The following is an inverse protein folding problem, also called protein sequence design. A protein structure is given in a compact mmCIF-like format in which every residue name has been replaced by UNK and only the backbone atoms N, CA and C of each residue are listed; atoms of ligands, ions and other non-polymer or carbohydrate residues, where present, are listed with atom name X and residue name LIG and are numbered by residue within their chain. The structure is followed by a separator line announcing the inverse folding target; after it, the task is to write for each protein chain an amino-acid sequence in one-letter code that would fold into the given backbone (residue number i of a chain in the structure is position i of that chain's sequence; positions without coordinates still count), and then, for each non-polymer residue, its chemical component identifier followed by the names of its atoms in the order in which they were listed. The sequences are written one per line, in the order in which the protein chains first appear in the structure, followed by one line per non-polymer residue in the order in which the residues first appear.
data_IF_995278235493
#
_entry.id   IF_995278235493
#
_cell.length_a   1.000
_cell.length_b   1.000
_cell.length_c   1.000
_cell.angle_alpha   90.00
_cell.angle_beta   90.00
_cell.angle_gamma   90.00
#
_symmetry.space_group_name_H-M   'P 1'
#
loop_
_entity.id
_entity.type
_entity.pdbx_description
1 polymer ?
#
# COMPACT_ATOMS: atom_id res chain seq x y z
N UNK A 1 -32.29 -23.62 45.71
CA UNK A 1 -31.47 -23.98 44.39
C UNK A 1 -31.36 -23.55 43.33
N UNK A 2 -30.52 -22.32 42.82
CA UNK A 2 -29.81 -21.59 41.98
C UNK A 2 -29.47 -21.98 41.22
N UNK A 3 -29.70 -22.35 39.83
CA UNK A 3 -27.97 -23.37 38.64
C UNK A 3 -27.71 -22.08 38.03
N UNK A 4 -26.49 -21.42 38.33
CA UNK A 4 -25.51 -20.19 37.54
C UNK A 4 -25.02 -21.34 36.84
N UNK A 5 -25.92 -21.21 35.38
CA UNK A 5 -25.71 -21.85 33.66
C UNK A 5 -24.72 -20.41 33.56
N UNK A 6 -22.87 -20.58 33.57
CA UNK A 6 -22.67 -19.85 32.97
C UNK A 6 -22.52 -19.76 31.42
N UNK A 7 -22.88 -18.85 31.07
CA UNK A 7 -22.57 -18.91 29.07
C UNK A 7 -21.52 -18.21 28.70
N UNK A 8 -20.77 -18.96 28.64
CA UNK A 8 -19.06 -18.46 28.22
C UNK A 8 -19.67 -17.48 27.13
N UNK A 9 -19.08 -16.16 26.88
CA UNK A 9 -19.37 -15.42 25.65
C UNK A 9 -18.54 -16.45 24.88
N UNK A 10 -19.45 -16.15 23.58
CA UNK A 10 -18.71 -16.80 22.09
C UNK A 10 -17.40 -15.84 21.61
N UNK A 11 -16.12 -15.67 21.90
CA UNK A 11 -15.34 -15.35 21.18
C UNK A 11 -15.85 -15.07 20.02
N UNK A 12 -16.70 -13.99 19.42
CA UNK A 12 -16.17 -13.05 17.63
C UNK A 12 -15.22 -13.79 17.57
N UNK A 13 -15.08 -15.26 16.64
CA UNK A 13 -13.90 -15.21 15.82
C UNK A 13 -13.43 -13.86 14.86
N UNK A 14 -13.32 -13.18 15.09
CA UNK A 14 -12.25 -11.99 14.16
C UNK A 14 -12.51 -12.71 13.29
N UNK A 15 -13.49 -12.32 11.99
CA UNK A 15 -13.42 -13.02 10.44
C UNK A 15 -11.49 -13.12 10.26
N UNK A 16 -11.43 -14.46 9.94
CA UNK A 16 -10.07 -14.92 9.71
C UNK A 16 -9.63 -13.55 8.15
N UNK A 17 -8.80 -12.55 8.68
CA UNK A 17 -8.12 -11.77 7.17
C UNK A 17 -7.82 -12.53 6.50
N UNK A 18 -8.50 -12.68 5.46
CA UNK A 18 -8.35 -13.38 3.76
C UNK A 18 -7.10 -12.43 3.20
N UNK A 19 -6.18 -13.60 3.24
CA UNK A 19 -5.37 -12.98 2.66
C UNK A 19 -5.00 -12.83 1.12
N UNK A 20 -4.95 -11.19 0.78
CA UNK A 20 -4.79 -11.25 -0.53
C UNK A 20 -4.37 -12.04 -1.65
N UNK A 21 -4.54 -12.35 -2.55
CA UNK A 21 -4.05 -13.53 -3.52
C UNK A 21 -3.84 -11.99 -4.89
N UNK A 22 -3.28 -12.73 -6.30
CA UNK A 22 -2.47 -12.12 -6.81
C UNK A 22 -3.87 -11.78 -7.83
N UNK A 23 -4.69 -12.85 -7.96
CA UNK A 23 -5.98 -12.49 -8.76
C UNK A 23 -7.14 -11.66 -8.34
N UNK A 24 -7.13 -11.36 -6.98
CA UNK A 24 -7.96 -10.06 -6.70
C UNK A 24 -7.33 -8.92 -6.70
N UNK A 25 -6.19 -8.88 -6.73
CA UNK A 25 -5.40 -7.43 -7.47
C UNK A 25 -4.97 -7.17 -8.74
N UNK A 26 -5.23 -8.14 -9.44
CA UNK A 26 -4.99 -8.25 -11.16
C UNK A 26 -5.52 -7.69 -12.10
N UNK A 27 -5.70 -6.30 -12.33
CA UNK A 27 -6.52 -6.32 -13.40
C UNK A 27 -6.99 -6.82 -14.57
N UNK A 28 -8.34 -7.33 -15.14
CA UNK A 28 -8.44 -7.63 -16.48
C UNK A 28 -7.82 -7.29 -17.31
N UNK A 29 -7.90 -8.05 -18.99
CA UNK A 29 -7.24 -7.47 -20.12
C UNK A 29 -8.00 -6.70 -20.22
N UNK A 30 -9.45 -6.37 -20.39
CA UNK A 30 -10.12 -5.86 -20.74
C UNK A 30 -10.34 -4.41 -20.08
N UNK A 31 -9.79 -3.99 -18.80
CA UNK A 31 -9.59 -2.90 -18.44
C UNK A 31 -8.86 -1.82 -18.97
N UNK A 32 -7.73 -2.65 -19.99
CA UNK A 32 -6.82 -1.41 -20.34
C UNK A 32 -6.40 -1.89 -21.87
N UNK A 33 -7.61 -2.30 -22.51
CA UNK A 33 -7.92 -2.64 -23.66
C UNK A 33 -7.85 -1.74 -24.48
N UNK A 34 -7.56 -1.81 -26.21
CA UNK A 34 -7.41 -0.84 -26.86
C UNK A 34 -9.03 -0.17 -26.84
N UNK A 35 -9.04 1.73 -27.20
CA UNK A 35 -10.16 1.99 -26.83
C UNK A 35 -10.61 2.50 -25.77
N UNK A 36 -10.30 2.00 -24.73
CA UNK A 36 -10.85 2.48 -23.19
C UNK A 36 -10.40 4.20 -23.12
N UNK A 37 -11.61 4.97 -22.53
CA UNK A 37 -11.42 6.09 -22.57
C UNK A 37 -10.17 7.01 -20.93
N UNK A 38 -9.10 7.83 -21.26
CA UNK A 38 -8.65 8.36 -20.32
C UNK A 38 -9.45 7.97 -19.08
N UNK A 39 -10.61 8.63 -19.20
CA UNK A 39 -11.53 8.50 -17.73
C UNK A 39 -11.86 7.37 -17.06
N UNK A 40 -11.96 6.43 -17.95
CA UNK A 40 -12.12 4.92 -17.37
C UNK A 40 -10.58 4.19 -17.17
N UNK A 41 -9.66 4.37 -17.61
CA UNK A 41 -8.21 4.53 -16.93
C UNK A 41 -7.89 5.09 -15.77
N UNK A 42 -8.40 6.30 -15.48
CA UNK A 42 -7.52 6.72 -14.62
C UNK A 42 -8.84 6.77 -13.00
N UNK A 43 -10.44 5.74 -13.58
CA UNK A 43 -10.95 5.09 -12.14
C UNK A 43 -10.14 4.22 -12.05
N UNK A 44 -9.91 3.11 -13.52
CA UNK A 44 -8.87 1.82 -13.09
C UNK A 44 -7.76 2.17 -11.85
N UNK A 45 -7.49 3.50 -12.65
CA UNK A 45 -5.89 3.61 -11.58
C UNK A 45 -6.25 3.55 -10.08
N UNK A 46 -7.49 4.42 -9.64
CA UNK A 46 -7.78 4.80 -8.97
C UNK A 46 -8.06 3.81 -7.64
N UNK A 47 -8.74 2.65 -8.24
CA UNK A 47 -9.49 1.22 -7.64
C UNK A 47 -8.02 0.37 -7.78
N UNK A 48 -7.18 0.49 -8.00
CA UNK A 48 -5.60 -0.09 -8.03
C UNK A 48 -4.91 0.38 -6.68
N UNK A 49 -5.24 2.40 -6.72
CA UNK A 49 -4.40 2.59 -5.38
C UNK A 49 -5.30 2.30 -4.46
N UNK A 50 -6.55 1.88 -4.06
CA UNK A 50 -7.48 1.75 -3.44
C UNK A 50 -6.55 0.03 -2.74
N UNK A 51 -7.02 -0.66 -3.83
CA UNK A 51 -6.70 -2.32 -3.48
C UNK A 51 -5.20 -2.07 -2.95
N UNK A 52 -4.20 -1.36 -2.89
CA UNK A 52 -2.69 -1.07 -2.93
C UNK A 52 -3.04 -0.62 -1.09
N UNK A 53 -3.70 0.60 -0.89
CA UNK A 53 -4.19 0.49 0.23
C UNK A 53 -4.47 -0.06 0.95
N UNK A 54 -5.23 -1.32 0.96
CA UNK A 54 -6.03 -2.51 1.49
C UNK A 54 -4.79 -3.29 1.55
N UNK A 55 -3.88 -3.63 0.56
CA UNK A 55 -2.95 -4.86 0.75
C UNK A 55 -1.86 -4.14 1.84
N UNK A 56 -1.71 -2.66 2.47
CA UNK A 56 -0.76 -2.54 2.92
C UNK A 56 -1.37 -2.29 4.41
N UNK A 57 -2.30 -1.99 4.58
CA UNK A 57 -3.20 -2.34 6.10
C UNK A 57 -2.80 -3.94 6.90
N UNK A 58 -3.26 -4.65 5.78
CA UNK A 58 -3.13 -6.05 5.76
C UNK A 58 -1.32 -6.47 6.26
N UNK A 59 -0.62 -5.95 5.66
CA UNK A 59 0.57 -6.69 5.36
C UNK A 59 1.12 -5.87 7.36
N UNK A 60 0.58 -4.34 7.70
CA UNK A 60 0.91 -3.58 8.79
C UNK A 60 0.58 -4.58 10.24
N UNK A 61 -1.22 -4.92 9.89
CA UNK A 61 -1.60 -6.06 11.00
C UNK A 61 -0.68 -7.25 11.01
N UNK A 62 -0.18 -7.76 10.26
CA UNK A 62 0.83 -8.98 9.79
C UNK A 62 1.88 -8.60 10.59
N UNK A 63 2.34 -7.76 10.04
CA UNK A 63 3.30 -7.10 11.08
C UNK A 63 3.66 -6.61 12.62
N UNK A 64 2.65 -6.18 12.98
CA UNK A 64 1.98 -6.10 14.48
C UNK A 64 1.87 -7.50 14.82
N UNK A 65 1.19 -8.22 14.42
CA UNK A 65 1.10 -9.94 14.97
C UNK A 65 2.26 -10.44 15.14
N UNK A 66 3.40 -10.46 14.14
CA UNK A 66 4.75 -10.78 14.13
C UNK A 66 5.24 -10.10 15.26
N UNK A 67 5.41 -8.81 15.77
CA UNK A 67 5.93 -7.98 17.12
C UNK A 67 5.22 -8.27 18.16
N UNK A 68 4.05 -8.73 18.20
CA UNK A 68 3.18 -8.87 19.43
C UNK A 68 3.50 -10.29 19.95
N UNK A 69 3.81 -11.47 18.74
CA UNK A 69 3.94 -12.48 19.14
C UNK A 69 5.54 -13.01 19.42
N UNK A 70 6.63 -11.83 19.47
CA UNK A 70 8.47 -12.04 19.45
C UNK A 70 8.72 -12.83 18.27
N UNK A 71 8.38 -12.95 17.27
CA UNK A 71 8.70 -13.62 15.87
C UNK A 71 9.05 -12.64 15.07
N UNK A 72 9.67 -11.69 15.73
CA UNK A 72 10.86 -11.06 14.37
C UNK A 72 11.54 -11.65 13.86
N UNK A 73 12.11 -12.84 13.81
CA UNK A 73 13.04 -13.65 12.48
C UNK A 73 11.94 -13.96 11.76
N UNK A 74 10.59 -13.86 11.25
CA UNK A 74 9.95 -14.23 10.23
C UNK A 74 9.31 -13.10 9.46
N UNK A 75 9.95 -12.29 9.97
CA UNK A 75 9.88 -10.69 9.24
C UNK A 75 9.81 -10.82 7.59
N UNK A 76 11.54 -11.46 7.74
CA UNK A 76 11.71 -11.87 6.01
C UNK A 76 10.43 -12.08 5.46
N UNK A 77 10.22 -13.61 5.87
CA UNK A 77 9.50 -14.66 5.16
C UNK A 77 7.95 -13.73 4.88
N UNK A 78 7.67 -12.58 5.87
CA UNK A 78 6.51 -12.04 5.29
C UNK A 78 6.54 -11.13 4.52
N UNK A 79 7.90 -10.05 4.38
CA UNK A 79 8.29 -9.26 2.99
C UNK A 79 7.77 -10.48 1.38
N UNK A 80 8.23 -11.58 1.88
CA UNK A 80 8.81 -12.51 0.59
C UNK A 80 7.56 -12.81 0.08
N UNK A 81 6.33 -12.98 1.03
CA UNK A 81 5.29 -13.43 0.55
C UNK A 81 4.25 -12.26 0.37
N UNK A 82 4.47 -10.81 0.49
CA UNK A 82 3.32 -9.62 0.19
C UNK A 82 3.91 -9.17 -0.96
N UNK A 83 5.85 -9.39 -1.19
CA UNK A 83 6.51 -8.44 -2.42
C UNK A 83 5.78 -8.73 -3.67
N UNK A 84 5.59 -9.94 -3.58
CA UNK A 84 5.18 -10.57 -5.27
C UNK A 84 3.22 -9.55 -5.49
N UNK A 85 2.41 -9.09 -3.92
CA UNK A 85 0.89 -8.60 -4.51
C UNK A 85 1.20 -7.23 -4.85
N UNK A 86 2.68 -6.76 -4.18
CA UNK A 86 3.09 -5.21 -4.61
C UNK A 86 3.29 -5.02 -5.90
N UNK A 87 4.10 -6.30 -6.36
CA UNK A 87 4.53 -6.31 -8.01
C UNK A 87 3.41 -5.82 -8.52
N UNK A 88 2.10 -6.90 -8.47
CA UNK A 88 0.96 -7.03 -9.37
C UNK A 88 0.68 -5.50 -9.63
N UNK A 89 0.10 -4.92 -7.88
CA UNK A 89 -0.66 -3.53 -8.06
C UNK A 89 0.74 -2.94 -9.20
N UNK A 90 2.05 -2.81 -8.78
CA UNK A 90 2.86 -2.22 -9.91
C UNK A 90 2.74 -2.22 -11.56
N UNK A 91 2.53 -3.64 -11.79
CA UNK A 91 2.15 -3.83 -13.14
C UNK A 91 0.97 -4.01 -13.51
N UNK A 92 0.09 -3.80 -13.05
CA UNK A 92 -1.32 -3.08 -13.08
C UNK A 92 -1.30 -1.33 -14.26
N UNK A 93 -0.66 -0.84 -12.96
CA UNK A 93 0.03 1.13 -13.46
C UNK A 93 1.02 0.97 -14.75
N UNK A 94 1.75 -0.22 -14.80
CA UNK A 94 2.41 -0.10 -16.10
C UNK A 94 1.48 -0.69 -17.05
N UNK A 95 0.85 -0.90 -16.97
CA UNK A 95 -0.46 -1.28 -18.25
C UNK A 95 -1.60 0.04 -18.26
N UNK A 96 -1.74 0.46 -17.25
CA UNK A 96 -2.50 1.71 -17.30
C UNK A 96 -1.41 2.96 -18.11
N UNK A 97 -0.28 3.55 -17.67
CA UNK A 97 0.26 3.92 -18.12
C UNK A 97 0.48 3.83 -19.97
N UNK A 98 0.85 2.68 -20.03
CA UNK A 98 0.99 1.92 -21.45
C UNK A 98 -0.20 2.15 -22.51
N UNK A 99 -1.26 1.66 -21.68
CA UNK A 99 -2.97 2.26 -22.54
C UNK A 99 -2.66 3.55 -22.95
N UNK A 100 -2.66 4.38 -21.80
CA UNK A 100 -2.43 5.88 -22.07
C UNK A 100 -1.91 6.19 -22.88
N UNK A 101 -0.56 5.67 -23.10
CA UNK A 101 0.38 6.48 -23.89
C UNK A 101 0.01 6.22 -25.86
N UNK A 102 -0.21 4.29 -25.40
CA UNK A 102 -0.84 3.93 -27.21
C UNK A 102 -2.31 4.82 -27.71
N UNK A 103 -3.04 5.28 -26.52
CA UNK A 103 -4.13 6.44 -26.93
C UNK A 103 -3.63 7.64 -27.14
N UNK A 104 -2.93 8.28 -27.07
CA UNK A 104 -2.07 9.71 -27.25
C UNK A 104 -1.81 10.05 -26.28
N UNK A 105 -2.40 9.93 -25.15
CA UNK A 105 -2.37 10.67 -23.54
C UNK A 105 -0.52 10.74 -23.16
N UNK A 106 0.06 10.83 -23.54
CA UNK A 106 1.55 10.62 -22.92
C UNK A 106 1.78 11.75 -21.80
N UNK A 107 1.10 12.79 -21.42
CA UNK A 107 1.46 13.10 -20.19
C UNK A 107 0.57 12.69 -18.92
N UNK A 108 -0.59 11.96 -19.11
CA UNK A 108 -1.20 11.29 -18.75
C UNK A 108 -0.82 10.19 -18.14
N UNK A 109 -0.40 9.68 -18.93
CA UNK A 109 0.71 7.80 -18.47
C UNK A 109 1.97 8.31 -17.88
N UNK A 110 2.80 9.53 -17.88
CA UNK A 110 3.44 10.26 -17.42
C UNK A 110 3.49 10.52 -15.71
N UNK A 111 2.30 10.76 -15.37
CA UNK A 111 1.72 11.22 -14.22
C UNK A 111 1.37 9.58 -13.63
N UNK A 112 1.14 8.62 -14.34
CA UNK A 112 0.61 7.27 -13.73
C UNK A 112 2.13 6.71 -13.68
N UNK A 113 3.10 6.62 -14.18
CA UNK A 113 4.70 6.41 -14.14
C UNK A 113 5.00 7.04 -12.74
N UNK A 114 4.58 8.19 -12.39
CA UNK A 114 4.97 8.90 -11.20
C UNK A 114 4.40 8.40 -9.95
N UNK A 115 3.20 8.35 -9.89
CA UNK A 115 2.82 7.51 -8.97
C UNK A 115 3.53 5.97 -8.42
N UNK A 116 3.53 5.21 -10.09
CA UNK A 116 4.25 4.19 -9.30
C UNK A 116 5.24 4.41 -8.83
N UNK A 117 6.37 5.26 -9.31
CA UNK A 117 7.59 5.27 -8.52
C UNK A 117 7.62 6.15 -7.45
N UNK A 118 6.57 6.38 -7.22
CA UNK A 118 6.63 6.88 -5.61
C UNK A 118 5.85 5.76 -4.90
N UNK A 119 5.03 5.10 -5.29
CA UNK A 119 4.30 3.79 -4.60
C UNK A 119 5.18 2.98 -4.20
N UNK A 120 6.60 2.90 -5.30
CA UNK A 120 7.33 1.76 -4.95
C UNK A 120 8.58 2.34 -4.24
N UNK A 121 8.92 3.65 -3.82
CA UNK A 121 9.71 4.18 -3.18
C UNK A 121 9.32 4.40 -1.33
N UNK A 122 7.29 5.03 -1.10
CA UNK A 122 6.92 4.55 -0.14
C UNK A 122 7.09 3.64 0.57
N UNK A 123 7.39 2.28 -0.27
CA UNK A 123 6.74 0.61 0.24
C UNK A 123 7.99 0.44 0.96
N UNK A 124 9.12 0.87 -0.07
CA UNK A 124 10.94 0.82 0.82
C UNK A 124 10.68 1.89 2.00
N UNK A 125 10.91 3.10 2.23
CA UNK A 125 10.42 3.65 3.38
C UNK A 125 9.36 2.98 4.26
N UNK A 126 8.36 2.79 4.16
CA UNK A 126 7.46 2.32 5.08
C UNK A 126 8.18 0.98 5.67
N UNK A 127 9.03 0.40 5.42
CA UNK A 127 9.46 -1.30 6.17
C UNK A 127 10.46 -0.46 6.54
N UNK A 128 11.38 0.88 6.43
CA UNK A 128 12.27 1.33 7.44
C UNK A 128 11.86 1.68 9.02
N UNK A 129 10.88 2.32 8.19
CA UNK A 129 9.87 2.87 9.53
C UNK A 129 9.35 1.85 10.47
N UNK A 130 9.21 0.30 10.06
CA UNK A 130 8.73 -0.22 11.00
C UNK A 130 9.45 -0.80 11.25
N UNK A 131 10.79 -1.03 10.69
CA UNK A 131 11.92 -1.61 11.74
C UNK A 131 11.95 -0.45 12.48
N UNK A 132 12.60 0.33 12.83
CA UNK A 132 13.11 1.35 13.40
C UNK A 132 11.82 1.85 14.53
N UNK A 133 10.35 1.65 14.32
CA UNK A 133 9.56 1.66 15.30
C UNK A 133 9.31 0.65 16.03
N UNK A 134 9.70 -0.65 15.60
CA UNK A 134 9.87 -1.92 16.62
C UNK A 134 11.62 -1.84 17.58
N UNK A 135 12.37 -0.93 16.76
CA UNK A 135 13.56 -0.82 17.67
C UNK A 135 13.35 0.12 18.71
N UNK A 136 13.03 1.13 18.71
CA UNK A 136 12.62 1.87 19.59
C UNK A 136 11.50 1.51 20.40
N UNK A 137 10.46 0.53 20.05
CA UNK A 137 9.91 0.16 21.63
C UNK A 137 10.05 -0.76 22.46
N UNK A 138 11.39 -1.23 21.73
CA UNK A 138 12.47 -2.33 22.97
C UNK A 138 13.17 -1.37 23.74
N UNK A 139 12.62 -1.18 25.51
CA UNK A 139 12.77 -0.63 26.19
C UNK A 139 14.15 -1.16 26.73
N UNK A 140 15.32 -1.51 26.21
CA UNK A 140 16.37 -2.09 26.59
C UNK A 140 17.72 -1.26 25.85
N UNK A 141 17.38 0.24 25.32
CA UNK A 141 18.08 0.71 24.38
C UNK A 141 18.63 2.00 25.44
N UNK A 142 20.44 2.40 25.16
CA UNK A 142 20.50 3.34 26.14
C UNK A 142 20.48 4.44 25.33
N UNK A 143 20.31 5.51 26.43
CA UNK A 143 19.69 6.81 25.68
C UNK A 143 19.97 7.51 24.80
N UNK A 144 21.54 7.33 24.75
CA UNK A 144 22.22 8.19 23.15
C UNK A 144 22.12 7.45 21.71
N UNK A 145 21.89 6.18 21.89
CA UNK A 145 21.69 5.08 20.94
C UNK A 145 20.02 5.60 20.42
N UNK A 146 19.18 5.40 21.74
CA UNK A 146 17.61 6.19 21.69
C UNK A 146 17.61 7.17 20.63
N UNK A 147 18.26 8.08 21.13
CA UNK A 147 18.04 9.36 20.79
C UNK A 147 18.17 9.81 18.80
N UNK A 148 19.33 8.79 18.60
CA UNK A 148 19.69 8.58 17.00
C UNK A 148 18.78 7.76 16.10
N UNK A 149 18.74 6.70 17.21
CA UNK A 149 17.18 5.77 16.72
C UNK A 149 15.69 6.79 16.27
N UNK A 150 15.58 7.88 16.80
CA UNK A 150 14.31 8.81 17.27
C UNK A 150 14.48 9.93 15.85
N UNK A 151 16.06 9.80 16.16
CA UNK A 151 16.22 10.79 15.08
C UNK A 151 16.15 10.18 13.08
N UNK A 152 16.73 9.20 13.61
CA UNK A 152 16.18 8.08 12.01
C UNK A 152 15.13 7.62 11.52
N UNK A 153 13.80 7.56 12.60
CA UNK A 153 12.65 6.99 12.51
C UNK A 153 11.88 8.38 12.02
N UNK A 154 11.98 9.75 12.58
CA UNK A 154 11.80 10.97 12.09
C UNK A 154 11.64 11.24 10.73
N UNK A 155 12.93 10.65 10.15
CA UNK A 155 13.76 10.92 8.41
C UNK A 155 12.90 10.38 7.80
N UNK A 156 12.72 9.07 8.31
CA UNK A 156 12.11 7.59 7.47
C UNK A 156 10.44 8.01 7.30
N UNK A 157 9.71 8.52 8.77
CA UNK A 157 8.62 8.99 8.40
C UNK A 157 8.01 10.21 7.56
N UNK A 158 8.90 11.31 7.59
CA UNK A 158 8.73 12.16 6.82
C UNK A 158 9.11 11.98 4.66
N UNK A 159 10.32 11.04 5.40
CA UNK A 159 10.30 10.54 3.41
C UNK A 159 9.28 9.85 2.86
N UNK A 160 8.66 9.15 4.13
CA UNK A 160 7.35 8.26 3.65
C UNK A 160 5.66 9.25 3.00
N UNK A 161 6.12 10.32 3.89
CA UNK A 161 4.92 11.10 3.97
C UNK A 161 5.60 12.13 2.58
N UNK A 162 6.53 12.46 2.45
CA UNK A 162 6.88 13.35 0.86
C UNK A 162 6.61 12.14 -0.30
N UNK A 163 6.40 11.17 0.17
CA UNK A 163 6.22 10.32 -1.16
C UNK A 163 4.60 10.16 -1.65
N UNK A 164 3.64 10.37 0.07
CA UNK A 164 2.05 9.92 -0.03
C UNK A 164 1.73 11.20 -0.54
N UNK A 165 2.41 12.61 -0.17
CA UNK A 165 2.34 14.06 -1.03
C UNK A 165 2.44 13.61 -2.66
N UNK A 166 3.12 13.42 -3.03
CA UNK A 166 3.79 12.82 -4.44
C UNK A 166 2.79 12.41 -5.22
N UNK A 167 2.34 11.19 -4.34
CA UNK A 167 1.08 10.53 -4.80
C UNK A 167 -0.24 11.26 -5.10
N UNK A 168 -0.68 11.99 -3.69
CA UNK A 168 -1.48 12.67 -3.91
C UNK A 168 -1.99 13.93 -4.69
N UNK A 169 -0.47 14.58 -4.91
CA UNK A 169 -0.63 15.48 -5.86
C UNK A 169 -0.77 14.89 -7.49
N UNK A 170 -0.08 13.70 -7.86
CA UNK A 170 -0.35 13.22 -8.93
C UNK A 170 -2.00 12.56 -9.29
N UNK A 171 -2.48 12.49 -8.52
CA UNK A 171 -3.63 11.55 -8.48
C UNK A 171 -4.84 12.80 -8.48
N UNK A 172 -4.12 14.10 -7.96
CA UNK A 172 -5.27 15.17 -8.30
C UNK A 172 -4.99 15.57 -9.69
N UNK A 173 -3.52 15.64 -10.16
CA UNK A 173 -3.42 15.95 -11.49
C UNK A 173 -4.03 14.87 -12.02
N UNK A 174 -3.89 13.81 -12.59
CA UNK A 174 -4.72 12.84 -13.12
C UNK A 174 -6.07 13.07 -13.51
N UNK A 175 -7.18 13.98 -12.13
CA UNK A 175 -8.65 13.92 -11.95
C UNK A 175 -8.91 15.42 -12.94
N UNK A 176 -8.03 16.02 -12.17
CA UNK A 176 -8.25 17.50 -13.57
C UNK A 176 -7.94 17.12 -14.79
N UNK A 177 -6.28 17.01 -15.27
CA UNK A 177 -6.27 16.69 -16.82
C UNK A 177 -7.42 15.97 -17.51
N UNK A 178 -7.90 14.73 -16.72
CA UNK A 178 -9.34 14.06 -17.32
C UNK A 178 -10.62 14.69 -17.25
N UNK A 179 -10.86 15.35 -16.47
CA UNK A 179 -11.92 16.15 -16.23
C UNK A 179 -12.06 17.12 -17.14
N UNK A 180 -10.89 18.00 -17.85
CA UNK A 180 -10.49 19.06 -19.05
C UNK A 180 -10.69 18.59 -20.24
N UNK A 181 -10.80 16.93 -20.28
CA UNK A 181 -11.21 16.42 -21.28
C UNK A 181 -12.77 15.82 -21.42
N UNK A 182 -13.32 15.18 -20.01
CA UNK A 182 -14.66 15.33 -20.84
C UNK A 182 -15.44 16.91 -21.00
N UNK A 183 -14.79 17.89 -20.93
CA UNK A 183 -15.89 19.05 -21.17
C UNK A 183 -15.21 19.43 -22.44
N UNK A 184 -14.38 19.02 -23.01
CA UNK A 184 -14.53 19.45 -24.66
C UNK A 184 -14.74 18.41 -25.94
#
# INVERSE_FOLDING_TARGET
MLASGSARPQRNELPKKIEPSADDLRLPASATAGGVSPTVLVRVLQRCQEARIWLSEIFEGRFEDLVTEGKANEYAALIERFQPLYGVCADNLVRIADALRAAGYGPLANLVESVRHAEAKREELSRDVQVLRQHLSVGTLDDPYRKELQGQFERARAAVQEQVDTINESLEELRCEVADLDDE
#
